data_IF_233303923630
#
_entry.id   IF_233303923630
#
_cell.length_a   1.000
_cell.length_b   1.000
_cell.length_c   1.000
_cell.angle_alpha   90.00
_cell.angle_beta   90.00
_cell.angle_gamma   90.00
#
_symmetry.space_group_name_H-M   'P 1'
#
loop_
_entity.id
_entity.type
_entity.pdbx_description
1 polymer ?
#
# COMPACT_ATOMS: atom_id res chain seq x y z
N UNK A 1 27.25 12.03 19.23
CA UNK A 1 26.03 12.40 18.98
C UNK A 1 25.37 11.66 17.90
N UNK A 2 26.31 12.35 16.63
CA UNK A 2 25.96 12.14 15.04
C UNK A 2 25.95 10.53 14.20
N UNK A 3 27.14 9.51 15.48
CA UNK A 3 27.44 8.09 14.86
C UNK A 3 25.70 7.57 15.28
N UNK A 4 25.03 7.65 16.47
CA UNK A 4 24.30 7.28 17.66
C UNK A 4 23.36 7.51 16.49
N UNK A 5 23.04 8.48 15.79
CA UNK A 5 21.86 9.19 15.49
C UNK A 5 21.53 8.78 14.14
N UNK A 6 22.80 8.14 13.76
CA UNK A 6 23.21 7.75 12.09
C UNK A 6 22.70 6.39 12.09
N UNK A 7 23.26 5.64 13.44
CA UNK A 7 22.84 4.13 13.78
C UNK A 7 21.34 4.11 13.84
N UNK A 8 20.51 5.18 14.47
CA UNK A 8 19.53 4.86 14.75
C UNK A 8 18.29 5.08 13.53
N UNK A 9 18.94 6.39 12.84
CA UNK A 9 17.60 6.38 11.82
C UNK A 9 18.22 5.35 10.59
N UNK A 10 19.39 4.89 10.58
CA UNK A 10 19.25 3.29 9.88
C UNK A 10 18.35 2.23 9.97
N UNK A 11 18.50 2.01 11.12
CA UNK A 11 17.61 0.90 11.78
C UNK A 11 16.18 1.19 11.77
N UNK A 12 15.87 2.69 11.83
CA UNK A 12 14.35 2.75 11.31
C UNK A 12 14.07 2.70 10.30
N UNK A 13 15.31 3.40 9.62
CA UNK A 13 14.71 3.13 7.92
C UNK A 13 14.95 1.78 7.54
N UNK A 14 15.81 1.00 7.74
CA UNK A 14 15.56 -0.69 7.41
C UNK A 14 13.88 -0.90 7.61
N UNK A 15 13.59 -0.33 9.18
CA UNK A 15 12.42 -1.23 9.57
C UNK A 15 11.47 -0.64 8.31
N UNK A 16 11.26 0.35 7.94
CA UNK A 16 10.08 0.86 7.13
C UNK A 16 10.42 0.72 5.82
N UNK A 17 11.83 0.41 5.33
CA UNK A 17 11.68 -0.17 3.75
C UNK A 17 10.99 -1.52 3.62
N UNK A 18 11.72 -2.36 5.06
CA UNK A 18 11.16 -3.75 4.59
C UNK A 18 9.83 -3.76 4.72
N UNK A 19 8.92 -2.87 5.63
CA UNK A 19 7.05 -2.88 5.51
C UNK A 19 6.74 -2.44 4.02
N UNK A 20 7.79 -1.47 3.44
CA UNK A 20 7.50 -1.08 1.88
C UNK A 20 7.74 -2.39 0.71
N UNK A 21 8.80 -2.85 0.86
CA UNK A 21 8.90 -4.25 0.06
C UNK A 21 8.37 -5.05 0.27
N UNK A 22 7.26 -5.33 1.64
CA UNK A 22 6.54 -6.26 1.67
C UNK A 22 4.89 -6.10 1.31
N UNK A 23 5.05 -4.58 1.24
CA UNK A 23 3.57 -4.37 0.82
C UNK A 23 2.63 -4.98 -0.72
N UNK A 24 3.61 -5.74 -1.60
CA UNK A 24 3.23 -5.99 -2.53
C UNK A 24 2.59 -7.83 -2.35
N UNK A 25 2.71 -8.21 -1.26
CA UNK A 25 2.15 -9.28 -0.73
C UNK A 25 1.33 -9.94 -0.67
N UNK A 26 0.40 -8.92 0.02
CA UNK A 26 -1.19 -8.85 -0.98
C UNK A 26 -1.46 -9.29 -2.18
N UNK A 27 -0.91 -8.49 -3.16
CA UNK A 27 -1.00 -9.10 -4.59
C UNK A 27 -0.60 -10.28 -4.84
N UNK A 28 0.49 -10.71 -4.68
CA UNK A 28 1.09 -12.00 -4.25
C UNK A 28 0.32 -13.33 -4.88
N UNK A 29 -0.15 -13.04 -3.19
CA UNK A 29 -0.86 -13.95 -2.52
C UNK A 29 -2.40 -14.25 -3.52
N UNK A 30 -2.61 -12.84 -4.02
CA UNK A 30 -3.97 -13.20 -5.20
C UNK A 30 -3.34 -13.53 -6.20
N UNK A 31 -2.36 -13.86 -7.01
CA UNK A 31 -1.96 -14.34 -8.06
C UNK A 31 -1.69 -15.53 -7.58
N UNK A 32 -1.03 -16.16 -6.69
CA UNK A 32 -0.96 -17.62 -6.34
C UNK A 32 -2.59 -18.53 -6.00
N UNK A 33 -3.11 -17.25 -5.65
CA UNK A 33 -4.66 -18.07 -5.38
C UNK A 33 -5.22 -18.27 -6.74
N UNK A 34 -5.15 -17.14 -7.43
CA UNK A 34 -5.54 -17.24 -8.99
C UNK A 34 -4.52 -17.75 -9.94
N UNK A 35 -3.53 -18.39 -9.72
CA UNK A 35 -2.72 -18.68 -10.74
C UNK A 35 -2.69 -18.64 -12.08
N UNK A 36 -3.23 -16.92 -11.87
CA UNK A 36 -2.56 -16.18 -12.68
C UNK A 36 -2.21 -14.81 -12.35
N UNK A 37 -1.55 -14.02 -13.26
CA UNK A 37 -0.78 -12.29 -13.20
C UNK A 37 -2.11 -11.74 -13.18
N UNK A 38 -3.41 -11.83 -13.56
CA UNK A 38 -4.36 -11.09 -14.36
C UNK A 38 -3.99 -9.77 -15.41
N UNK A 39 -3.86 -8.81 -14.57
CA UNK A 39 -3.44 -7.30 -15.25
C UNK A 39 -2.19 -6.98 -14.94
N UNK A 40 -1.63 -7.38 -13.73
CA UNK A 40 -0.71 -6.86 -12.84
C UNK A 40 0.71 -7.12 -13.51
N UNK A 41 1.49 -6.18 -13.61
CA UNK A 41 2.58 -5.84 -14.47
C UNK A 41 3.60 -6.38 -13.62
N UNK A 42 4.72 -7.22 -14.20
CA UNK A 42 5.83 -7.96 -13.48
C UNK A 42 7.01 -6.64 -13.62
N UNK A 43 7.14 -5.31 -14.80
CA UNK A 43 7.76 -4.36 -14.69
C UNK A 43 8.45 -3.77 -13.11
N UNK A 44 7.05 -3.52 -12.81
CA UNK A 44 8.03 -2.83 -10.86
C UNK A 44 8.88 -3.33 -10.06
N UNK A 45 8.67 -4.45 -10.10
CA UNK A 45 9.29 -5.90 -9.31
C UNK A 45 10.80 -6.00 -10.16
N UNK A 46 10.98 -6.19 -11.06
CA UNK A 46 12.23 -6.51 -11.55
C UNK A 46 12.93 -4.93 -11.88
N UNK A 47 12.38 -3.87 -12.17
CA UNK A 47 13.05 -2.31 -11.68
C UNK A 47 13.52 -2.41 -10.05
N UNK A 48 12.84 -2.22 -9.66
CA UNK A 48 13.01 -2.74 -7.86
C UNK A 48 14.14 -3.05 -7.22
N UNK A 49 14.28 -4.60 -7.89
CA UNK A 49 15.54 -5.48 -7.61
C UNK A 49 16.17 -4.98 -8.61
N UNK A 50 16.37 -4.34 -9.83
CA UNK A 50 17.51 -3.63 -10.29
C UNK A 50 18.34 -2.71 -9.56
N UNK A 51 17.54 -1.38 -8.81
CA UNK A 51 17.56 -0.51 -7.79
C UNK A 51 18.42 -0.67 -6.25
N UNK A 52 17.69 -2.10 -6.11
CA UNK A 52 18.15 -2.78 -4.83
C UNK A 52 19.58 -3.54 -4.84
N UNK A 53 19.93 -4.13 -6.26
CA UNK A 53 21.22 -4.69 -6.42
C UNK A 53 22.08 -3.38 -6.49
N UNK A 54 21.94 -2.53 -7.25
CA UNK A 54 22.74 -1.11 -7.41
C UNK A 54 22.96 -0.20 -5.80
N UNK A 55 22.38 -0.33 -5.47
CA UNK A 55 21.89 0.13 -3.87
C UNK A 55 22.88 -0.28 -2.88
N UNK A 56 22.35 -1.59 -3.06
CA UNK A 56 23.41 -2.53 -2.19
C UNK A 56 24.64 -3.01 -2.61
N UNK A 57 25.06 -2.65 -3.90
CA UNK A 57 26.47 -2.38 -3.76
C UNK A 57 27.27 -0.96 -3.74
N UNK A 58 26.66 -0.11 -4.02
CA UNK A 58 26.93 1.60 -3.20
C UNK A 58 27.34 1.63 -1.57
N UNK A 59 26.26 0.69 -1.13
CA UNK A 59 26.38 0.83 0.34
C UNK A 59 27.81 -0.35 0.70
N UNK A 60 28.45 -1.51 -0.10
CA UNK A 60 29.02 -2.44 0.95
C UNK A 60 30.49 -1.04 1.26
N UNK A 61 31.31 -1.85 2.34
CA UNK A 61 32.47 -0.71 3.04
C UNK A 61 33.74 -0.23 2.38
N UNK A 62 33.45 -1.35 1.43
CA UNK A 62 34.87 -0.89 0.27
C UNK A 62 34.17 -0.15 -0.98
N UNK A 63 32.66 0.39 -1.00
CA UNK A 63 32.17 1.34 -2.35
C UNK A 63 32.06 2.40 -1.52
N UNK A 64 31.25 2.20 -0.25
CA UNK A 64 31.24 3.81 0.64
C UNK A 64 31.22 3.18 1.85
N UNK A 65 32.12 3.46 2.65
CA UNK A 65 32.44 3.39 4.04
C UNK A 65 31.32 2.92 5.15
N UNK A 66 30.33 4.43 5.14
CA UNK A 66 29.58 4.45 6.27
C UNK A 66 28.29 4.15 5.64
N UNK A 67 27.96 3.61 4.36
CA UNK A 67 26.50 3.02 3.78
C UNK A 67 26.14 1.93 4.63
N UNK A 68 26.57 1.07 5.39
CA UNK A 68 26.79 -0.37 5.71
C UNK A 68 25.04 -1.04 5.77
N UNK A 69 24.55 -0.06 6.14
CA UNK A 69 23.12 0.03 6.62
C UNK A 69 22.16 0.16 5.65
N UNK A 70 22.68 0.69 4.35
CA UNK A 70 21.78 0.78 3.53
C UNK A 70 21.81 -0.54 2.45
N UNK A 71 23.12 -1.03 2.49
CA UNK A 71 23.44 -2.26 1.90
C UNK A 71 22.29 -3.15 2.65
N UNK A 72 22.43 -3.37 3.97
CA UNK A 72 21.49 -4.16 4.72
C UNK A 72 20.56 -4.21 3.87
N UNK A 73 19.76 -3.50 3.85
CA UNK A 73 18.22 -3.38 3.53
C UNK A 73 17.93 -3.48 2.10
N UNK A 74 19.12 -3.21 1.48
CA UNK A 74 18.73 -3.32 -0.14
C UNK A 74 19.05 -4.89 -0.71
N UNK A 75 19.94 -5.43 0.39
CA UNK A 75 20.19 -6.89 0.23
C UNK A 75 18.98 -7.68 0.51
N UNK A 76 18.10 -7.35 1.06
CA UNK A 76 16.83 -7.65 2.06
C UNK A 76 15.69 -7.57 1.33
N UNK A 77 15.92 -6.42 0.49
CA UNK A 77 15.25 -5.71 -0.77
C UNK A 77 15.25 -6.69 -1.74
N UNK A 78 16.41 -6.91 -2.49
CA UNK A 78 16.77 -7.70 -3.09
C UNK A 78 16.03 -9.25 -3.46
N UNK A 79 15.84 -10.13 -2.09
CA UNK A 79 15.79 -11.09 -2.04
C UNK A 79 14.06 -11.03 -1.83
N UNK A 80 13.78 -10.10 -0.89
CA UNK A 80 11.99 -10.15 -1.23
C UNK A 80 11.34 -10.15 -3.36
N UNK A 81 12.13 -8.87 -3.59
CA UNK A 81 12.02 -8.54 -5.36
C UNK A 81 12.05 -9.96 -5.97
N UNK A 82 13.18 -10.68 -5.71
CA UNK A 82 13.32 -11.73 -6.24
C UNK A 82 12.33 -13.14 -6.15
N UNK A 83 12.36 -13.57 -5.10
CA UNK A 83 11.16 -13.58 -4.88
C UNK A 83 9.57 -13.80 -5.28
N UNK A 84 9.21 -12.52 -5.39
CA UNK A 84 8.05 -12.08 -6.44
C UNK A 84 8.00 -11.59 -8.03
N UNK A 85 9.38 -11.98 -8.46
CA UNK A 85 9.89 -12.13 -10.17
C UNK A 85 9.64 -13.71 -10.14
N UNK A 86 9.86 -14.13 -9.10
CA UNK A 86 9.63 -15.49 -9.57
C UNK A 86 8.53 -16.39 -9.67
N UNK A 87 7.77 -15.76 -8.54
CA UNK A 87 6.27 -16.27 -8.42
C UNK A 87 5.44 -15.26 -9.90
N UNK A 88 5.69 -14.03 -10.00
CA UNK A 88 5.77 -13.64 -11.13
C UNK A 88 5.50 -14.56 -12.51
N UNK A 89 6.89 -15.07 -12.55
CA UNK A 89 7.35 -15.99 -13.26
C UNK A 89 6.64 -17.41 -13.95
N UNK A 90 6.21 -17.73 -12.91
CA UNK A 90 5.66 -19.07 -12.45
C UNK A 90 4.06 -18.89 -13.22
N UNK A 91 3.67 -17.82 -12.96
CA UNK A 91 1.97 -17.71 -12.89
C UNK A 91 1.70 -16.51 -14.25
N UNK A 92 2.87 -16.24 -14.49
CA UNK A 92 2.20 -15.26 -16.07
C UNK A 92 2.17 -16.13 -17.06
N UNK A 93 1.19 -15.06 -18.13
CA UNK A 93 1.47 -15.96 -19.76
C UNK A 93 2.61 -16.01 -20.36
N UNK A 94 2.60 -16.80 -21.48
CA UNK A 94 3.64 -17.51 -22.38
C UNK A 94 4.29 -15.59 -22.63
N UNK A 95 3.68 -15.34 -23.57
CA UNK A 95 4.24 -13.53 -23.67
C UNK A 95 4.89 -12.92 -22.82
N UNK A 96 4.12 -12.52 -21.74
CA UNK A 96 4.46 -11.91 -20.64
C UNK A 96 5.59 -12.15 -19.94
N UNK A 97 5.85 -13.59 -19.52
CA UNK A 97 6.98 -14.50 -19.29
C UNK A 97 7.64 -14.13 -19.93
N UNK A 98 7.87 -13.95 -21.28
CA UNK A 98 9.57 -13.82 -22.09
C UNK A 98 9.37 -12.22 -22.02
N UNK A 99 9.05 -11.71 -21.93
CA UNK A 99 8.67 -10.24 -22.21
C UNK A 99 10.01 -9.79 -20.40
N UNK A 100 9.54 -10.27 -19.18
CA UNK A 100 10.14 -10.30 -18.03
C UNK A 100 11.35 -11.17 -17.57
N UNK A 101 11.38 -12.08 -18.50
CA UNK A 101 13.27 -13.25 -18.07
C UNK A 101 14.10 -12.38 -19.52
N UNK A 102 13.10 -11.39 -20.25
CA UNK A 102 13.89 -11.01 -21.34
C UNK A 102 14.48 -9.70 -20.09
N UNK A 103 13.93 -8.51 -19.75
CA UNK A 103 13.73 -7.54 -18.79
C UNK A 103 14.86 -7.71 -17.76
N UNK A 104 14.62 -9.58 -17.37
CA UNK A 104 15.36 -9.72 -16.01
C UNK A 104 16.57 -9.66 -16.67
N UNK A 105 17.00 -10.32 -17.63
CA UNK A 105 18.25 -11.01 -18.18
C UNK A 105 19.40 -9.34 -18.76
N UNK A 106 18.42 -8.51 -19.17
CA UNK A 106 19.14 -7.10 -18.99
C UNK A 106 20.03 -6.72 -17.79
N UNK A 107 18.34 -6.81 -16.92
CA UNK A 107 19.05 -5.71 -15.67
C UNK A 107 20.07 -6.42 -15.11
N UNK A 108 20.40 -7.81 -15.26
CA UNK A 108 21.16 -8.54 -13.80
C UNK A 108 22.54 -8.15 -15.53
N UNK A 109 22.70 -8.57 -16.31
CA UNK A 109 23.82 -7.83 -17.78
C UNK A 109 24.22 -6.54 -17.40
N UNK A 110 23.61 -5.71 -16.94
CA UNK A 110 23.45 -4.19 -16.66
C UNK A 110 23.50 -3.78 -15.22
N UNK A 111 23.57 -4.70 -14.30
CA UNK A 111 24.10 -4.58 -13.06
C UNK A 111 25.97 -5.60 -12.63
N UNK A 112 25.91 -6.31 -13.36
CA UNK A 112 27.12 -6.91 -13.85
C UNK A 112 28.05 -6.35 -14.33
N UNK A 113 27.65 -5.23 -15.14
CA UNK A 113 28.57 -4.26 -15.70
C UNK A 113 28.99 -3.04 -14.95
N UNK A 114 28.11 -3.01 -14.24
CA UNK A 114 28.18 -1.55 -13.20
C UNK A 114 29.34 -1.86 -12.42
N UNK A 115 28.84 -3.39 -11.27
CA UNK A 115 29.96 -4.03 -11.07
C UNK A 115 31.51 -4.27 -11.37
N UNK A 116 31.73 -4.77 -12.51
CA UNK A 116 32.89 -5.06 -13.27
C UNK A 116 33.48 -3.73 -13.73
N UNK A 117 32.46 -2.65 -14.24
CA UNK A 117 33.46 -1.44 -14.49
C UNK A 117 34.08 -0.62 -12.93
N UNK A 118 32.89 -0.44 -11.80
CA UNK A 118 33.41 -0.11 -10.67
C UNK A 118 34.71 -1.05 -9.93
N UNK A 119 34.83 -2.25 -10.35
CA UNK A 119 36.14 -2.89 -9.79
C UNK A 119 36.99 -2.68 -10.49
N UNK A 120 37.04 -2.59 -11.74
CA UNK A 120 38.89 -2.52 -13.22
C UNK A 120 38.52 -1.21 -13.34
N UNK A 121 37.42 0.06 -13.93
CA UNK A 121 38.17 0.66 -13.96
C UNK A 121 38.47 1.82 -13.06
N UNK A 122 38.19 1.87 -11.89
CA UNK A 122 37.95 2.85 -10.74
C UNK A 122 38.41 2.43 -9.08
N UNK A 123 39.11 3.39 -8.65
CA UNK A 123 39.73 2.94 -7.18
C UNK A 123 39.27 4.03 -6.85
N UNK A 124 39.24 3.76 -5.06
CA UNK A 124 39.15 4.58 -3.97
C UNK A 124 37.54 5.80 -4.26
N UNK A 125 38.17 7.10 -4.29
CA UNK A 125 36.77 7.97 -4.46
C UNK A 125 36.27 7.61 -5.62
N UNK A 126 37.22 7.82 -7.22
CA UNK A 126 36.33 7.51 -8.29
C UNK A 126 35.21 6.43 -8.36
N UNK A 127 35.35 5.24 -7.75
CA UNK A 127 34.58 4.04 -7.37
C UNK A 127 33.23 4.54 -6.56
N UNK A 128 33.39 5.47 -5.58
CA UNK A 128 31.90 5.41 -5.00
C UNK A 128 31.33 6.46 -5.78
N UNK A 129 31.94 7.98 -6.49
CA UNK A 129 31.41 8.80 -7.35
C UNK A 129 30.50 8.00 -8.10
N UNK A 130 31.58 7.08 -8.80
CA UNK A 130 30.44 6.31 -9.83
C UNK A 130 29.49 5.82 -9.39
N UNK A 131 29.62 4.61 -8.38
CA UNK A 131 28.31 3.90 -8.04
C UNK A 131 27.54 4.69 -7.12
N UNK A 132 27.61 5.99 -6.74
CA UNK A 132 27.01 7.19 -6.14
C UNK A 132 25.60 7.69 -7.42
N UNK A 133 26.36 8.13 -8.12
CA UNK A 133 25.68 8.33 -9.29
C UNK A 133 24.81 7.66 -9.97
N UNK A 134 25.18 6.42 -10.16
CA UNK A 134 24.21 5.00 -10.97
C UNK A 134 22.93 4.67 -10.35
N UNK A 135 23.63 4.56 -8.54
CA UNK A 135 22.53 4.73 -7.67
C UNK A 135 21.48 5.82 -7.79
N UNK A 136 21.76 6.88 -7.81
CA UNK A 136 21.09 7.89 -7.55
C UNK A 136 19.85 8.19 -9.12
N UNK A 137 20.55 8.12 -9.54
CA UNK A 137 19.82 7.89 -11.12
C UNK A 137 18.83 6.81 -10.93
N UNK A 138 19.04 5.98 -10.70
CA UNK A 138 18.00 4.67 -10.80
C UNK A 138 17.11 4.66 -9.82
N UNK A 139 17.28 5.24 -8.37
CA UNK A 139 16.76 5.73 -7.74
C UNK A 139 15.84 6.97 -8.05
N UNK A 140 16.36 7.68 -8.61
CA UNK A 140 15.10 9.27 -8.99
C UNK A 140 14.37 8.60 -10.08
N UNK A 141 14.67 7.40 -11.26
CA UNK A 141 13.57 7.72 -12.14
C UNK A 141 12.22 6.40 -11.54
N UNK A 142 12.57 5.59 -10.23
CA UNK A 142 11.76 5.01 -9.43
C UNK A 142 10.56 5.80 -9.32
N UNK A 143 10.98 7.46 -8.60
CA UNK A 143 10.14 7.93 -8.69
C UNK A 143 8.79 8.60 -9.54
N UNK A 144 9.08 8.06 -11.08
CA UNK A 144 7.94 8.39 -12.09
C UNK A 144 6.82 7.59 -11.74
N UNK A 145 6.90 6.63 -10.97
CA UNK A 145 5.50 6.21 -10.41
C UNK A 145 4.52 6.94 -9.61
N UNK A 146 5.21 6.98 -8.51
CA UNK A 146 4.30 8.05 -7.56
C UNK A 146 3.85 9.27 -8.34
N UNK A 147 4.46 9.93 -8.84
CA UNK A 147 4.05 10.64 -9.29
C UNK A 147 2.99 10.93 -10.65
N UNK A 148 3.16 9.59 -10.91
CA UNK A 148 2.07 8.93 -11.77
C UNK A 148 0.19 8.84 -11.14
N UNK A 149 0.72 8.34 -9.99
CA UNK A 149 -0.22 8.32 -8.47
C UNK A 149 -0.77 9.52 -8.18
N UNK A 150 0.44 10.84 -7.81
CA UNK A 150 0.01 11.97 -7.37
C UNK A 150 -1.26 13.01 -8.76
N UNK A 151 -0.54 12.52 -9.60
CA UNK A 151 -1.34 13.06 -10.70
C UNK A 151 -2.38 12.56 -10.77
N UNK A 152 -3.08 11.17 -10.77
CA UNK A 152 -4.03 10.71 -10.95
C UNK A 152 -4.75 10.93 -9.85
N UNK A 153 -4.39 10.91 -8.72
CA UNK A 153 -5.33 11.22 -7.48
C UNK A 153 -5.77 13.21 -7.62
N UNK A 154 -5.34 13.96 -8.39
CA UNK A 154 -6.09 15.22 -8.34
C UNK A 154 -6.50 15.65 -9.59
N UNK A 155 -6.20 14.44 -10.36
CA UNK A 155 -7.18 14.28 -11.64
C UNK A 155 -8.57 13.80 -11.43
N UNK A 156 -8.39 12.81 -10.76
CA UNK A 156 -9.90 11.81 -9.92
C UNK A 156 -10.70 12.21 -8.89
N UNK A 157 -9.83 13.23 -8.03
CA UNK A 157 -10.26 13.77 -6.96
C UNK A 157 -10.71 12.86 -5.69
N UNK A 158 -9.80 11.67 -5.94
CA UNK A 158 -10.04 9.98 -5.67
C UNK A 158 -9.26 9.58 -4.51
N UNK A 159 -8.44 9.07 -3.58
CA UNK A 159 -7.33 8.59 -3.08
C UNK A 159 -8.11 6.78 -3.02
N UNK A 160 -8.46 6.31 -3.64
CA UNK A 160 -8.81 4.70 -3.80
C UNK A 160 -7.27 4.08 -4.15
N UNK A 161 -6.84 5.19 -5.05
CA UNK A 161 -4.96 3.81 -5.25
C UNK A 161 -3.90 4.57 -4.62
N UNK A 162 -4.42 5.14 -3.46
CA UNK A 162 -3.27 5.94 -2.53
C UNK A 162 -3.61 5.24 -1.00
N UNK A 163 -3.56 4.24 -0.81
CA UNK A 163 -3.53 3.35 0.89
C UNK A 163 -2.56 4.77 1.69
N UNK A 164 -3.26 4.91 2.96
CA UNK A 164 -2.75 5.76 3.55
C UNK A 164 -1.50 5.31 4.28
N UNK A 165 -1.39 3.98 4.75
CA UNK A 165 -0.25 3.18 5.47
C UNK A 165 0.85 3.63 4.61
N UNK A 166 0.64 3.08 3.24
CA UNK A 166 1.90 3.38 2.51
C UNK A 166 2.62 4.46 1.94
N UNK A 167 1.28 5.36 1.88
CA UNK A 167 1.99 7.06 2.31
C UNK A 167 2.90 7.01 2.91
N UNK A 168 2.37 6.96 4.52
CA UNK A 168 2.84 7.62 5.85
C UNK A 168 4.23 6.66 5.64
N UNK A 169 4.19 5.53 5.64
CA UNK A 169 5.91 4.50 5.71
C UNK A 169 6.65 5.29 4.45
N UNK A 170 6.02 5.79 3.29
CA UNK A 170 6.90 5.85 2.28
C UNK A 170 7.13 7.72 3.01
N UNK A 171 6.68 8.48 3.49
CA UNK A 171 7.20 9.46 4.28
C UNK A 171 8.08 9.07 5.41
N UNK A 172 8.09 8.34 6.58
CA UNK A 172 8.78 8.31 7.28
C UNK A 172 10.45 7.15 6.93
N UNK A 173 10.03 6.52 5.95
CA UNK A 173 11.32 5.48 5.63
C UNK A 173 12.11 6.73 4.76
N UNK A 174 11.56 7.56 3.91
CA UNK A 174 11.92 8.56 3.38
C UNK A 174 12.71 9.72 3.48
N UNK A 175 12.64 10.27 4.75
CA UNK A 175 12.78 11.44 6.68
C UNK A 175 13.71 10.13 7.00
N UNK A 176 13.94 9.41 7.30
CA UNK A 176 14.87 8.11 7.85
C UNK A 176 16.07 7.79 7.33
N UNK A 177 15.87 7.87 5.92
CA UNK A 177 16.71 7.96 4.94
C UNK A 177 17.80 9.28 4.64
N UNK A 178 16.56 10.00 4.32
CA UNK A 178 17.21 11.24 4.17
C UNK A 178 18.10 11.77 5.59
N UNK A 179 17.62 11.88 6.95
CA UNK A 179 18.16 12.28 7.87
C UNK A 179 20.03 11.15 7.87
N UNK A 180 19.71 9.81 7.37
CA UNK A 180 21.11 9.19 7.18
C UNK A 180 21.96 9.98 6.04
N UNK A 181 21.63 10.05 5.52
CA UNK A 181 22.62 10.40 4.32
C UNK A 181 22.79 11.80 4.50
N UNK A 182 21.93 12.82 5.10
CA UNK A 182 22.82 14.21 5.76
C UNK A 182 23.81 14.50 6.64
N UNK A 183 23.62 13.72 7.52
CA UNK A 183 24.39 12.53 8.73
C UNK A 183 26.08 12.10 8.00
N UNK A 184 26.07 11.76 7.47
CA UNK A 184 27.09 11.25 6.44
C UNK A 184 27.60 12.18 5.03
N UNK A 185 26.75 13.31 4.82
CA UNK A 185 27.28 14.61 4.16
C UNK A 185 27.27 13.43 2.61
N UNK A 186 26.74 12.59 2.21
CA UNK A 186 26.38 11.58 1.40
C UNK A 186 25.13 12.15 0.10
N UNK A 187 25.60 13.24 -0.71
CA UNK A 187 24.35 13.28 -1.50
C UNK A 187 23.86 12.47 -2.51
N UNK A 188 24.03 11.31 -2.33
CA UNK A 188 23.76 10.10 -3.14
C UNK A 188 23.00 8.96 -2.58
N UNK A 189 22.72 9.12 -1.52
CA UNK A 189 21.72 9.00 -0.95
C UNK A 189 20.68 10.13 -0.22
N UNK A 190 20.83 11.81 0.10
CA UNK A 190 20.45 12.41 0.49
C UNK A 190 19.34 12.63 -0.77
N UNK A 191 19.94 12.67 -1.90
CA UNK A 191 19.26 13.28 -3.10
C UNK A 191 17.72 12.11 -3.16
N UNK A 192 17.77 11.12 -3.46
CA UNK A 192 16.81 10.06 -3.81
C UNK A 192 15.92 10.33 -2.60
N UNK A 193 16.26 10.20 -1.51
CA UNK A 193 15.86 10.10 0.02
C UNK A 193 14.80 11.29 -0.02
N UNK A 194 15.29 12.37 -0.20
CA UNK A 194 14.46 13.97 -0.41
C UNK A 194 13.55 13.70 -1.59
N UNK A 195 13.73 13.31 -2.22
CA UNK A 195 12.53 12.97 -3.34
C UNK A 195 11.72 12.15 -3.06
N UNK A 196 11.82 11.08 -2.24
CA UNK A 196 11.26 10.01 -1.62
C UNK A 196 10.46 10.68 0.07
N UNK A 197 10.45 11.39 0.81
CA UNK A 197 9.87 12.02 1.78
C UNK A 197 9.55 12.84 1.48
N UNK A 198 9.74 14.25 -0.01
CA UNK A 198 8.65 15.43 -0.39
C UNK A 198 7.36 14.51 -1.40
N UNK A 199 7.73 13.42 -1.74
CA UNK A 199 6.36 12.65 -2.29
C UNK A 199 5.43 12.48 -1.22
N UNK A 200 6.23 11.38 -0.33
CA UNK A 200 5.30 10.82 0.68
C UNK A 200 4.50 11.93 1.58
N UNK A 201 5.27 13.27 1.62
CA UNK A 201 4.69 14.39 2.38
C UNK A 201 3.37 14.93 1.59
N UNK A 202 3.82 14.88 0.01
CA UNK A 202 2.73 15.33 -1.01
C UNK A 202 1.18 14.35 -0.84
N UNK A 203 1.74 13.01 -0.69
CA UNK A 203 0.77 12.13 -0.92
C UNK A 203 -0.20 11.80 0.18
N UNK A 204 0.47 11.89 1.23
CA UNK A 204 0.05 12.53 2.83
C UNK A 204 -1.16 13.96 2.76
N UNK A 205 -0.31 15.17 1.80
CA UNK A 205 -1.25 16.23 1.84
C UNK A 205 -2.69 15.93 0.99
N UNK A 206 -2.20 14.95 0.08
CA UNK A 206 -3.37 15.13 -0.81
C UNK A 206 -4.57 13.59 0.01
N UNK A 207 -3.91 12.96 0.27
CA UNK A 207 -4.71 12.28 1.43
C UNK A 207 -5.65 13.00 2.27
N UNK A 208 -5.26 13.48 2.51
CA UNK A 208 -5.99 13.92 3.97
C UNK A 208 -7.07 15.22 3.04
N UNK A 209 -6.76 15.89 1.67
CA UNK A 209 -7.45 16.87 1.26
C UNK A 209 -8.78 15.82 0.35
N UNK A 210 -8.58 14.58 -0.40
CA UNK A 210 -9.30 14.03 -0.90
C UNK A 210 -10.23 13.34 -0.15
N UNK A 211 -9.51 12.52 1.35
CA UNK A 211 -10.46 11.58 1.86
C UNK A 211 -12.12 12.15 2.16
N UNK A 212 -12.65 13.24 2.12
CA UNK A 212 -13.82 13.72 2.57
C UNK A 212 -14.59 13.86 1.52
N UNK A 213 -14.10 13.96 0.16
CA UNK A 213 -14.43 14.56 -0.63
C UNK A 213 -15.57 13.14 -1.34
N UNK A 214 -14.91 11.96 -1.49
CA UNK A 214 -15.45 10.78 -1.50
C UNK A 214 -16.21 10.05 -0.51
N UNK A 215 -16.27 10.79 0.59
CA UNK A 215 -17.95 11.05 1.94
C UNK A 215 -18.58 11.71 1.23
N UNK A 216 -18.29 12.73 0.92
CA UNK A 216 -19.47 13.76 0.61
C UNK A 216 -20.40 13.60 -1.26
N UNK A 217 -19.29 12.83 -2.16
CA UNK A 217 -20.13 12.51 -3.20
C UNK A 217 -21.07 11.13 -3.19
N UNK A 218 -20.73 9.81 -1.88
CA UNK A 218 -21.42 9.26 -1.98
C UNK A 218 -22.47 9.19 -1.05
N UNK A 219 -22.28 10.31 0.01
CA UNK A 219 -23.97 10.81 0.24
C UNK A 219 -24.52 11.82 -0.29
N UNK A 220 -23.81 12.63 -1.10
CA UNK A 220 -25.47 13.34 -2.15
C UNK A 220 -25.65 12.22 -3.24
N UNK A 221 -25.14 11.04 -3.49
CA UNK A 221 -25.59 10.52 -4.48
C UNK A 221 -26.31 9.55 -3.57
N UNK A 222 -26.34 9.33 -2.40
CA UNK A 222 -27.69 8.30 -1.94
C UNK A 222 -28.54 9.43 -1.46
N UNK A 223 -28.50 10.46 -1.33
CA UNK A 223 -29.44 11.57 -1.10
C UNK A 223 -30.46 11.99 -2.41
N UNK A 224 -29.52 12.32 -3.18
CA UNK A 224 -30.14 12.01 -4.57
C UNK A 224 -31.29 11.07 -4.98
N UNK A 225 -30.67 9.89 -4.68
CA UNK A 225 -31.33 9.04 -5.02
C UNK A 225 -32.72 8.71 -3.76
N UNK A 226 -32.80 9.06 -2.61
CA UNK A 226 -33.61 8.74 -2.03
C UNK A 226 -34.48 10.35 -2.06
N UNK A 227 -34.22 11.16 -2.45
CA UNK A 227 -35.14 12.46 -3.05
C UNK A 227 -35.82 11.47 -3.92
N UNK A 228 -35.27 11.12 -5.04
CA UNK A 228 -35.90 10.11 -6.28
C UNK A 228 -36.65 9.56 -6.15
N UNK A 229 -36.80 8.44 -4.99
CA UNK A 229 -37.34 7.71 -4.13
C UNK A 229 -38.70 8.44 -3.40
N UNK A 230 -38.27 9.20 -2.82
CA UNK A 230 -39.54 10.09 -2.39
C UNK A 230 -40.16 10.58 -3.16
N UNK A 231 -39.67 10.77 -4.21
CA UNK A 231 -40.96 11.93 -5.35
C UNK A 231 -41.67 10.45 -6.27
N UNK A 232 -41.23 9.27 -6.28
CA UNK A 232 -42.01 8.49 -6.74
C UNK A 232 -42.58 8.14 -5.57
N UNK A 233 -42.79 7.58 -4.06
CA UNK A 233 -43.67 7.01 -3.61
C UNK A 233 -44.89 8.31 -3.14
N UNK A 234 -44.70 9.73 -3.98
CA UNK A 234 -45.64 10.51 -3.62
C UNK A 234 -46.99 10.63 -4.33
N UNK A 235 -47.38 9.45 -4.45
CA UNK A 235 -48.97 9.33 -4.12
C UNK A 235 -49.64 9.60 -3.67
N UNK A 236 -49.93 11.47 -3.86
CA UNK A 236 -51.03 12.52 -3.02
C UNK A 236 -51.83 11.50 -1.82
N UNK A 237 -50.86 11.83 -0.43
CA UNK A 237 -52.50 11.83 0.33
C UNK A 237 -53.18 13.02 0.03
N UNK A 238 -54.45 13.22 -0.71
CA UNK A 238 -55.50 13.53 -0.73
C UNK A 238 -56.73 13.67 0.00
N UNK A 239 -56.41 14.73 0.94
CA UNK A 239 -57.05 15.01 2.00
C UNK A 239 -58.92 15.02 1.84
N UNK A 240 -59.22 13.96 1.55
CA UNK A 240 -60.83 13.53 1.74
C UNK A 240 -61.04 14.25 3.13
N UNK A 241 -61.73 15.05 2.95
CA UNK A 241 -62.67 15.77 4.41
C UNK A 241 -63.89 14.66 3.95
N UNK A 242 -64.83 14.34 5.61
CA UNK A 242 -66.10 13.99 5.38
C UNK A 242 -66.23 14.81 6.70
N UNK A 243 -67.69 15.12 6.68
CA UNK A 243 -68.58 16.06 6.99
C UNK A 243 -68.88 15.51 8.57
N UNK A 244 -69.27 16.67 9.03
CA UNK A 244 -70.50 16.88 10.88
C UNK A 244 -70.74 15.95 11.30
N UNK A 245 -70.09 15.52 12.34
CA UNK A 245 -70.72 15.41 13.96
C UNK A 245 -71.96 14.15 14.07
N UNK A 246 -72.27 14.29 15.63
CA UNK A 246 -71.45 14.35 17.15
C UNK A 246 -71.13 13.05 18.11
N UNK A 247 -70.55 13.14 18.54
CA UNK A 247 -70.84 12.49 20.26
C UNK A 247 -70.82 10.78 20.40
N UNK A 248 -70.04 10.11 21.31
CA UNK A 248 -69.67 10.74 22.71
C UNK A 248 -69.25 9.25 23.32
N UNK A 249 -68.48 9.72 24.08
CA UNK A 249 -67.87 8.90 25.21
C UNK A 249 -66.83 7.46 25.45
N UNK A 250 -65.67 8.11 26.49
CA UNK A 250 -64.87 7.16 27.34
C UNK A 250 -65.60 5.79 28.45
N UNK A 251 -64.55 4.91 28.21
CA UNK A 251 -65.14 4.25 29.33
C UNK A 251 -63.82 3.26 29.52
N UNK A 252 -62.32 3.02 30.15
CA UNK A 252 -62.31 3.00 31.19
C UNK A 252 -62.23 1.15 31.89
N UNK A 253 -60.94 0.62 32.39
CA UNK A 253 -60.64 -0.34 33.35
C UNK A 253 -61.69 -1.21 33.46
N UNK A 254 -60.90 -2.54 33.61
CA UNK A 254 -60.22 -3.45 35.22
C UNK A 254 -60.63 -4.81 34.91
N UNK A 255 -59.06 -5.74 34.77
CA UNK A 255 -58.51 -6.39 35.46
C UNK A 255 -59.74 -7.72 36.08
N UNK A 256 -59.76 -9.02 35.87
CA UNK A 256 -59.40 -10.21 37.13
C UNK A 256 -59.65 -11.59 36.05
N UNK A 257 -59.21 -12.49 36.29
CA UNK A 257 -58.34 -13.45 37.85
C UNK A 257 -57.75 -14.93 37.03
N UNK A 258 -56.66 -14.99 37.54
CA UNK A 258 -56.41 -16.32 37.48
C UNK A 258 -57.09 -17.58 38.37
N UNK A 259 -56.57 -18.92 38.79
CA UNK A 259 -55.82 -19.55 38.16
C UNK A 259 -56.48 -21.48 38.42
N UNK A 260 -55.97 -21.91 38.15
CA UNK A 260 -55.75 -23.42 38.46
C UNK A 260 -55.73 -24.63 36.90
N UNK A 261 -54.83 -25.39 37.14
CA UNK A 261 -53.80 -26.58 37.59
C UNK A 261 -53.38 -27.53 37.12
N UNK A 262 -51.78 -27.86 37.94
CA UNK A 262 -51.63 -29.12 37.25
C UNK A 262 -50.73 -30.24 35.71
N UNK A 263 -49.39 -30.22 35.47
CA UNK A 263 -49.07 -31.64 36.05
C UNK A 263 -49.32 -32.04 35.00
N UNK A 264 -47.54 -32.89 34.36
CA UNK A 264 -46.84 -33.64 35.06
C UNK A 264 -45.88 -34.44 33.97
N UNK A 265 -44.67 -34.35 33.88
CA UNK A 265 -43.71 -34.95 33.81
C UNK A 265 -42.56 -34.73 32.59
N UNK A 266 -41.43 -35.20 33.52
CA UNK A 266 -40.28 -35.27 32.87
C UNK A 266 -39.60 -36.88 32.42
N UNK A 267 -38.33 -36.52 31.13
CA UNK A 267 -37.85 -37.67 30.82
C UNK A 267 -37.74 -38.32 29.89
N UNK A 268 -37.01 -37.86 28.90
CA UNK A 268 -35.61 -39.19 28.68
C UNK A 268 -34.92 -38.13 27.66
N UNK A 269 -33.53 -38.41 27.76
CA UNK A 269 -32.64 -38.43 26.98
C UNK A 269 -32.26 -39.54 26.35
N UNK A 270 -31.50 -39.73 24.67
CA UNK A 270 -30.86 -40.82 24.02
C UNK A 270 -30.18 -40.62 22.99
N UNK A 271 -28.71 -40.79 22.82
CA UNK A 271 -27.82 -40.56 22.08
C UNK A 271 -27.98 -41.98 21.11
N UNK A 272 -27.69 -41.64 19.85
CA UNK A 272 -27.11 -42.64 19.26
C UNK A 272 -27.08 -41.87 17.31
N UNK A 273 -25.68 -41.05 16.80
CA UNK A 273 -24.49 -41.93 16.91
C UNK A 273 -24.71 -43.33 15.61
N UNK A 274 -24.31 -42.64 14.45
CA UNK A 274 -23.93 -43.92 13.06
C UNK A 274 -24.80 -44.32 12.25
N UNK A 275 -25.01 -43.75 11.08
CA UNK A 275 -24.66 -44.88 9.64
C UNK A 275 -24.77 -43.85 8.73
#
# INVERSE_FOLDING_TARGET
MDKTLHFVFGIFGNAFALFLYLAPVVTFKRIVKKRSTEQFSGIPYVMTLLNCLISSWYGLPFVSPNNLLLSTINVTGAAVQSTFVMIFLIFAQRKEKGNILLLLTIVLAFFATVVFVSLFAFHGNGRTLFCGIVTTIFATVMYASPLAIIRLVIKTKSVEFMPFFTSMFVFLCGTCWLVFGLLEKDPFVTIPSGFGSGFGAVQLILYAMYRNNKSQIEKSTVDNQFEEIEKIDGIKHHKEKPSNGPQSQDEHYSLKQNPKLSNHRSHQAGKRAVA
#
